data_IF_133534922597
#
_entry.id   IF_133534922597
#
_cell.length_a   1.000
_cell.length_b   1.000
_cell.length_c   1.000
_cell.angle_alpha   90.00
_cell.angle_beta   90.00
_cell.angle_gamma   90.00
#
_symmetry.space_group_name_H-M   'P 1'
#
loop_
_entity.id
_entity.type
_entity.pdbx_description
1 polymer ?
#
# COMPACT_ATOMS: atom_id res chain seq x y z
N UNK A 1 14.65 -3.90 1.12
CA UNK A 1 14.92 -2.65 0.20
C UNK A 1 14.70 -1.33 0.98
N UNK A 2 15.83 -0.36 1.50
CA UNK A 2 15.61 0.60 2.01
C UNK A 2 15.03 1.52 1.64
N UNK A 3 14.35 2.74 1.60
CA UNK A 3 13.18 3.69 1.04
C UNK A 3 12.30 3.19 -0.05
N UNK A 4 11.88 1.80 -0.02
CA UNK A 4 11.17 1.74 -0.59
C UNK A 4 9.83 1.97 -0.17
N UNK A 5 8.59 1.91 -1.44
CA UNK A 5 7.10 2.64 -0.61
C UNK A 5 6.28 1.52 -1.69
N UNK A 6 5.40 1.36 -0.15
CA UNK A 6 4.27 0.46 -0.31
C UNK A 6 3.32 0.40 0.45
N UNK A 7 2.29 -0.22 -0.31
CA UNK A 7 0.51 -0.23 0.74
C UNK A 7 0.75 -1.92 0.96
N UNK A 8 0.33 -1.90 2.31
CA UNK A 8 0.66 -2.98 3.19
C UNK A 8 -0.84 -3.48 3.88
N UNK A 9 -1.54 -4.45 3.25
CA UNK A 9 -2.14 -4.84 4.04
C UNK A 9 -2.54 -6.19 5.05
N UNK A 10 -2.61 -6.20 6.16
CA UNK A 10 -2.62 -6.66 7.47
C UNK A 10 -3.12 -7.03 8.66
N UNK A 11 -3.20 -8.21 9.27
CA UNK A 11 -4.85 -8.07 11.09
C UNK A 11 -4.01 -7.74 11.53
N UNK A 12 -4.65 -6.80 12.01
CA UNK A 12 -4.46 -5.94 13.22
C UNK A 12 -5.29 -6.28 14.44
N UNK A 13 -5.36 -6.95 14.85
CA UNK A 13 -6.39 -7.56 16.00
C UNK A 13 -6.64 -8.72 15.66
N UNK A 14 -8.06 -8.39 15.09
CA UNK A 14 -8.63 -8.98 14.50
C UNK A 14 -9.53 -8.40 13.23
N UNK A 15 -9.33 -7.33 12.63
CA UNK A 15 -9.79 -6.55 11.96
C UNK A 15 -8.55 -6.27 10.71
N UNK A 16 -8.80 -6.58 9.15
CA UNK A 16 -7.75 -6.67 8.26
C UNK A 16 -7.83 -4.82 7.93
N UNK A 17 -6.94 -4.62 7.88
CA UNK A 17 -6.19 -3.07 7.92
C UNK A 17 -5.47 -3.29 6.40
N UNK A 18 -5.37 -1.94 5.54
CA UNK A 18 -4.37 -1.21 4.81
C UNK A 18 -4.09 -0.20 4.73
N UNK A 19 -2.86 -0.40 5.10
CA UNK A 19 -1.72 1.26 5.37
C UNK A 19 -0.87 1.39 3.97
N UNK A 20 -0.34 2.45 3.91
CA UNK A 20 1.02 3.31 3.44
C UNK A 20 2.30 3.56 4.25
N UNK A 21 3.39 3.40 3.65
CA UNK A 21 4.35 2.87 4.36
C UNK A 21 5.81 3.41 3.72
N UNK A 22 6.60 3.89 4.65
CA UNK A 22 8.18 4.13 3.49
C UNK A 22 9.05 3.62 4.27
N UNK A 23 9.35 2.66 3.78
CA UNK A 23 10.54 1.35 4.24
C UNK A 23 11.90 2.23 4.29
N UNK A 24 12.43 3.35 5.03
CA UNK A 24 13.17 4.03 5.24
C UNK A 24 14.61 3.48 6.26
N UNK A 25 13.90 2.19 7.03
CA UNK A 25 14.71 1.01 7.80
C UNK A 25 14.47 -0.42 7.38
N UNK A 26 15.14 -1.36 8.29
CA UNK A 26 14.78 -2.58 8.21
C UNK A 26 14.65 -2.58 10.38
N UNK A 27 14.62 -1.87 11.00
CA UNK A 27 14.24 -1.79 12.27
C UNK A 27 12.89 -0.94 12.54
N UNK A 28 12.32 0.01 12.01
CA UNK A 28 11.22 0.93 12.35
C UNK A 28 10.26 0.76 11.32
N UNK A 29 8.93 0.26 10.90
CA UNK A 29 8.59 0.70 10.02
C UNK A 29 7.54 1.74 10.20
N UNK A 30 7.18 2.75 9.61
CA UNK A 30 6.40 3.50 10.09
C UNK A 30 5.03 4.05 9.15
N UNK A 31 4.18 4.21 9.13
CA UNK A 31 2.95 4.42 8.56
C UNK A 31 3.53 5.64 7.68
N UNK A 32 3.15 5.94 6.60
CA UNK A 32 3.54 7.37 6.23
C UNK A 32 2.75 7.55 4.25
N UNK A 33 2.95 8.45 3.94
CA UNK A 33 1.98 8.82 2.64
C UNK A 33 2.96 8.73 1.46
N UNK A 34 2.30 7.86 0.39
CA UNK A 34 3.60 7.87 -0.84
C UNK A 34 3.78 9.00 -1.68
N UNK A 35 4.55 8.71 -2.62
CA UNK A 35 5.15 10.08 -3.31
C UNK A 35 3.95 10.41 -3.99
N UNK A 36 2.87 9.48 -4.73
CA UNK A 36 1.72 9.43 -5.13
C UNK A 36 0.23 9.66 -4.29
N UNK A 37 -0.02 10.74 -4.96
CA UNK A 37 -1.57 10.18 -4.41
C UNK A 37 -2.18 9.04 -4.64
N UNK A 38 -3.05 8.33 -3.02
CA UNK A 38 -3.33 7.29 -2.88
C UNK A 38 -4.87 7.88 -2.11
N UNK A 39 -6.04 7.24 -3.19
CA UNK A 39 -7.47 7.31 -2.34
C UNK A 39 -8.08 6.49 -2.71
N UNK A 40 -9.19 6.00 -1.71
CA UNK A 40 -10.03 4.93 -2.07
C UNK A 40 -9.82 3.86 -1.23
N UNK A 41 -9.00 3.92 -0.40
CA UNK A 41 -8.14 3.02 0.26
C UNK A 41 -8.70 1.85 1.24
N UNK A 42 -9.64 0.62 0.61
CA UNK A 42 -10.19 -0.23 0.99
C UNK A 42 -9.49 -1.70 0.94
N UNK A 43 -9.55 -2.59 2.53
CA UNK A 43 -9.65 -3.86 2.35
C UNK A 43 -10.63 -4.82 2.26
N UNK A 44 -10.53 -5.77 1.51
CA UNK A 44 -11.62 -7.24 1.71
C UNK A 44 -11.22 -8.28 2.09
N UNK A 45 -11.77 -9.28 3.39
CA UNK A 45 -10.79 -10.37 3.33
C UNK A 45 -11.98 -11.38 2.81
N UNK A 46 -11.88 -12.47 2.42
CA UNK A 46 -12.69 -13.58 1.81
C UNK A 46 -12.10 -14.44 1.77
N UNK A 47 -12.71 -16.00 1.96
CA UNK A 47 -11.93 -17.08 2.11
C UNK A 47 -10.35 -17.05 2.39
N UNK A 48 -9.97 -16.47 3.51
CA UNK A 48 -8.81 -16.08 3.33
C UNK A 48 -7.71 -15.50 3.21
N UNK A 49 -8.41 -14.76 1.26
CA UNK A 49 -7.46 -13.90 0.96
C UNK A 49 -7.39 -12.62 1.08
N UNK A 50 -7.11 -11.57 1.56
CA UNK A 50 -6.95 -10.89 1.53
C UNK A 50 -6.49 -9.79 0.47
N UNK A 51 -7.64 -8.84 -0.53
CA UNK A 51 -7.76 -8.29 -1.38
C UNK A 51 -7.41 -6.28 -1.22
N UNK A 52 -6.72 -6.01 -1.31
CA UNK A 52 -6.29 -3.94 -1.40
C UNK A 52 -7.04 -3.95 -2.50
N UNK A 53 -8.31 -2.57 -2.12
CA UNK A 53 -8.74 -2.02 -3.53
C UNK A 53 -8.53 -0.46 -3.38
N UNK A 54 -7.60 0.04 -4.12
CA UNK A 54 -7.51 1.23 -4.20
C UNK A 54 -7.52 1.93 -5.50
N UNK A 55 -7.10 3.51 -5.21
CA UNK A 55 -6.67 4.10 -6.48
C UNK A 55 -5.22 5.17 -6.39
N UNK A 56 -4.59 4.62 -7.62
CA UNK A 56 -3.62 6.13 -7.40
C UNK A 56 -3.55 6.46 -8.33
N UNK A 57 -2.85 7.67 -7.87
CA UNK A 57 -2.46 9.29 -9.20
C UNK A 57 -1.44 8.56 -10.61
N UNK A 58 -1.66 8.09 -11.56
CA UNK A 58 -0.81 8.18 -12.75
C UNK A 58 -0.20 9.66 -13.16
N UNK A 59 1.09 9.64 -13.59
CA UNK A 59 1.22 10.87 -14.10
C UNK A 59 0.47 10.73 -15.72
N UNK A 60 -0.05 12.22 -15.98
CA UNK A 60 -0.84 12.29 -16.83
C UNK A 60 0.22 11.95 -18.75
N UNK A 61 1.38 11.73 -18.25
CA UNK A 61 2.38 11.47 -19.45
C UNK A 61 3.19 9.86 -19.09
N UNK A 62 2.58 9.21 -18.30
CA UNK A 62 3.28 8.04 -18.02
C UNK A 62 2.27 6.89 -18.92
N UNK A 63 2.87 6.75 -20.04
CA UNK A 63 2.35 5.04 -20.69
C UNK A 63 1.90 3.64 -20.21
N UNK A 64 2.64 3.90 -18.73
CA UNK A 64 3.18 2.47 -18.51
C UNK A 64 2.89 2.50 -16.78
N UNK A 65 2.64 1.89 -16.11
CA UNK A 65 3.00 1.66 -14.51
C UNK A 65 2.95 0.29 -14.34
N UNK A 66 4.10 0.07 -13.51
CA UNK A 66 4.23 -0.95 -13.03
C UNK A 66 3.58 -1.29 -11.57
N UNK A 67 3.03 -2.16 -11.33
CA UNK A 67 3.33 -2.44 -10.29
C UNK A 67 3.72 -3.98 -9.80
N UNK A 68 4.71 -4.07 -9.15
CA UNK A 68 5.16 -4.70 -7.77
C UNK A 68 4.64 -5.08 -7.06
N UNK A 69 3.62 -6.39 -7.08
CA UNK A 69 2.97 -7.46 -6.18
C UNK A 69 4.30 -8.16 -5.22
#
# INVERSE_FOLDING_TARGET
MVDAQAIIAFKSNSTVVAKTYNLSSYKSIKESKLSFKVWDLSVVESDGVITILTSVKVPRKSDKLNQLC
#
